data_IF_677072236115
#
_entry.id   IF_677072236115
#
_cell.length_a   1.000
_cell.length_b   1.000
_cell.length_c   1.000
_cell.angle_alpha   90.00
_cell.angle_beta   90.00
_cell.angle_gamma   90.00
#
_symmetry.space_group_name_H-M   'P 1'
#
loop_
_entity.id
_entity.type
_entity.pdbx_description
1 polymer ?
#
# COMPACT_ATOMS: atom_id res chain seq x y z
N UNK A 1 2.32 3.20 13.42
CA UNK A 1 2.18 2.24 12.19
C UNK A 1 1.77 3.07 10.94
N UNK A 2 3.09 2.93 10.02
CA UNK A 2 2.64 3.73 8.94
C UNK A 2 1.95 2.59 8.13
N UNK A 3 1.01 3.05 7.09
CA UNK A 3 -0.22 2.19 6.22
C UNK A 3 -0.03 2.59 5.16
N UNK A 4 0.18 1.89 4.10
CA UNK A 4 -0.31 2.28 2.23
C UNK A 4 -0.41 0.82 1.35
N UNK A 5 -1.02 1.42 0.65
CA UNK A 5 -1.40 0.79 -0.59
C UNK A 5 -0.30 0.28 -1.66
N UNK A 6 0.83 -0.47 -1.44
CA UNK A 6 2.48 -0.29 -1.77
C UNK A 6 3.18 0.37 -1.77
N UNK A 7 3.65 0.09 -0.14
CA UNK A 7 4.11 1.18 1.00
C UNK A 7 5.56 1.56 0.27
N UNK A 8 6.03 0.58 -0.85
CA UNK A 8 7.43 0.14 -1.12
C UNK A 8 7.84 1.52 -2.02
N UNK A 9 6.61 1.95 -2.65
CA UNK A 9 6.36 2.75 -4.03
C UNK A 9 6.56 4.14 -3.29
N UNK A 10 5.25 4.30 -2.43
CA UNK A 10 5.10 6.00 -1.99
C UNK A 10 6.18 6.33 -0.82
N UNK A 11 7.00 5.27 -0.21
CA UNK A 11 7.92 5.90 0.62
C UNK A 11 9.52 6.02 0.05
N UNK A 12 9.52 5.52 -1.30
CA UNK A 12 10.02 5.65 -2.36
C UNK A 12 10.30 7.06 -3.10
N UNK A 13 8.79 7.59 -3.56
CA UNK A 13 8.56 8.43 -3.85
C UNK A 13 8.54 9.96 -3.03
N UNK A 14 8.35 10.08 -1.62
CA UNK A 14 8.10 10.58 -0.86
C UNK A 14 9.85 11.26 -0.63
N UNK A 15 10.71 9.60 -0.34
CA UNK A 15 12.07 10.08 -0.52
C UNK A 15 12.97 11.00 -1.31
N UNK A 16 12.30 10.19 -2.84
CA UNK A 16 12.64 10.96 -4.21
C UNK A 16 12.39 12.61 -3.87
N UNK A 17 10.90 13.27 -3.78
CA UNK A 17 10.66 14.33 -3.28
C UNK A 17 11.65 14.97 -2.32
N UNK A 18 11.83 14.76 -1.13
CA UNK A 18 12.33 15.20 -0.18
C UNK A 18 13.90 15.86 -0.71
N UNK A 19 14.48 14.56 -1.50
CA UNK A 19 15.36 14.97 -2.00
C UNK A 19 15.84 15.91 -2.69
N UNK A 20 14.62 15.99 -3.66
CA UNK A 20 14.41 17.47 -4.57
C UNK A 20 14.30 18.12 -4.08
N UNK A 21 14.19 18.53 -2.56
CA UNK A 21 13.58 19.83 -2.03
C UNK A 21 14.29 19.99 -0.96
N UNK A 22 15.85 20.03 -0.83
CA UNK A 22 16.79 20.27 0.32
C UNK A 22 16.66 21.80 0.91
N UNK A 23 15.31 22.01 1.34
CA UNK A 23 15.22 23.32 1.85
C UNK A 23 15.32 23.07 3.81
N UNK A 24 15.37 23.79 4.59
CA UNK A 24 16.10 24.33 5.89
C UNK A 24 14.49 23.55 6.68
N UNK A 25 13.50 23.35 5.81
CA UNK A 25 12.46 23.15 6.14
C UNK A 25 12.02 21.39 6.31
N UNK A 26 12.51 21.25 5.37
CA UNK A 26 12.62 19.92 5.15
C UNK A 26 13.44 18.73 4.95
N UNK A 27 14.86 18.74 5.54
CA UNK A 27 15.54 18.16 5.93
C UNK A 27 15.74 17.27 6.86
N UNK A 28 14.90 17.92 8.25
CA UNK A 28 14.36 17.08 8.81
C UNK A 28 13.74 15.57 8.79
N UNK A 29 12.88 16.54 7.86
CA UNK A 29 11.78 15.01 6.92
C UNK A 29 12.87 13.98 6.80
N UNK A 30 14.18 13.98 6.13
CA UNK A 30 14.82 12.90 5.45
C UNK A 30 14.88 11.37 5.58
N UNK A 31 14.77 11.39 6.76
CA UNK A 31 14.60 10.02 7.70
C UNK A 31 13.27 9.79 7.84
N UNK A 32 12.12 10.19 7.96
CA UNK A 32 10.65 9.80 8.27
C UNK A 32 10.65 8.59 7.43
N UNK A 33 10.69 8.09 6.13
CA UNK A 33 10.33 6.80 5.54
C UNK A 33 11.84 6.00 5.06
N UNK A 34 12.93 6.36 6.21
CA UNK A 34 13.68 5.39 6.41
C UNK A 34 13.48 4.72 6.93
N UNK A 35 13.93 3.25 6.54
CA UNK A 35 13.84 1.76 6.90
C UNK A 35 14.27 1.78 8.44
N UNK A 36 15.80 1.90 8.38
CA UNK A 36 16.65 1.92 9.68
C UNK A 36 16.03 3.10 10.23
N UNK A 37 16.00 4.12 10.48
CA UNK A 37 15.23 5.12 11.54
C UNK A 37 13.91 4.93 12.05
N UNK A 38 12.94 4.08 10.93
CA UNK A 38 11.48 3.54 11.19
C UNK A 38 11.97 2.41 12.97
N UNK A 39 12.72 1.31 12.12
CA UNK A 39 13.06 0.39 13.41
C UNK A 39 13.37 1.47 14.63
N UNK A 40 14.38 1.83 14.36
CA UNK A 40 15.42 2.48 15.22
C UNK A 40 14.04 3.57 16.83
N UNK A 41 13.41 4.04 15.82
CA UNK A 41 12.32 4.71 16.43
C UNK A 41 11.15 3.85 16.88
N UNK A 42 11.40 2.18 17.10
CA UNK A 42 9.92 1.69 17.27
C UNK A 42 8.39 1.71 16.42
N UNK A 43 8.74 2.05 14.64
CA UNK A 43 7.73 2.40 13.65
C UNK A 43 7.80 1.36 13.25
N UNK A 44 6.26 0.73 12.87
CA UNK A 44 6.24 -0.54 12.07
C UNK A 44 5.39 0.05 10.79
N UNK A 45 5.36 -1.19 9.57
CA UNK A 45 5.02 -0.77 8.63
C UNK A 45 3.77 -1.74 8.05
N UNK A 46 2.80 -1.29 7.88
CA UNK A 46 2.05 -2.44 7.19
C UNK A 46 1.44 -1.96 5.78
N UNK A 47 1.67 -2.89 4.84
CA UNK A 47 1.59 -2.69 3.69
C UNK A 47 0.31 -3.62 3.03
N UNK A 48 -0.81 -2.73 2.77
CA UNK A 48 -2.28 -3.49 2.65
C UNK A 48 -1.66 -4.51 0.89
N UNK A 49 -1.53 -4.09 0.19
CA UNK A 49 -1.30 -4.69 -1.10
C UNK A 49 -0.54 -6.19 -0.67
N UNK A 50 0.72 -6.04 0.11
CA UNK A 50 1.70 -7.38 0.32
C UNK A 50 0.08 -8.41 1.26
N UNK A 51 -0.24 -7.81 2.19
CA UNK A 51 -0.59 -8.28 3.39
C UNK A 51 -2.22 -9.11 2.87
N UNK A 52 -2.41 -8.48 1.55
CA UNK A 52 -3.93 -9.17 1.01
C UNK A 52 -4.01 -10.21 -0.58
N UNK A 53 -2.10 -10.26 -0.64
CA UNK A 53 -2.18 -11.36 -1.80
C UNK A 53 -2.65 -12.54 -1.64
N UNK A 54 -3.01 -13.16 -0.68
CA UNK A 54 -3.63 -14.70 -0.11
C UNK A 54 -4.90 -14.31 -0.10
N UNK A 55 -5.49 -13.10 0.22
CA UNK A 55 -6.70 -12.88 0.91
C UNK A 55 -7.74 -12.96 -0.10
N UNK A 56 -6.90 -11.74 -1.45
CA UNK A 56 -7.75 -11.70 -2.74
C UNK A 56 -7.80 -12.81 -3.78
N UNK A 57 -6.73 -13.88 -4.07
CA UNK A 57 -6.49 -14.85 -4.49
C UNK A 57 -6.47 -14.72 -5.75
N UNK A 58 -5.86 -13.46 -6.34
CA UNK A 58 -5.96 -13.18 -8.15
C UNK A 58 -5.33 -14.06 -8.78
N UNK A 59 -5.79 -15.22 -9.27
CA UNK A 59 -4.33 -15.54 -10.20
C UNK A 59 -4.50 -15.20 -11.77
N UNK A 60 -2.97 -15.11 -12.25
CA UNK A 60 -2.49 -14.65 -13.24
C UNK A 60 -1.42 -15.67 -14.01
N UNK A 61 -1.76 -16.00 -15.22
CA UNK A 61 -0.58 -16.51 -16.12
C UNK A 61 0.27 -15.77 -16.92
N UNK A 62 1.78 -16.06 -16.67
CA UNK A 62 3.02 -15.06 -17.73
C UNK A 62 3.15 -16.80 -18.13
N UNK A 63 4.39 -16.07 -18.99
CA UNK A 63 5.39 -17.09 -19.40
C UNK A 63 6.98 -16.27 -19.33
N UNK A 64 7.52 -17.51 -18.74
CA UNK A 64 8.78 -17.51 -18.31
C UNK A 64 9.79 -17.07 -19.84
N UNK A 65 11.26 -16.86 -19.44
CA UNK A 65 11.77 -16.86 -20.56
C UNK A 65 11.94 -18.00 -21.10
N UNK A 66 11.55 -18.82 -20.89
CA UNK A 66 11.65 -20.38 -21.49
C UNK A 66 10.63 -20.66 -22.76
N UNK A 67 9.50 -19.80 -22.27
CA UNK A 67 8.19 -19.77 -23.30
C UNK A 67 6.97 -20.57 -22.20
N UNK A 68 7.58 -21.06 -21.12
CA UNK A 68 6.56 -21.74 -20.04
C UNK A 68 5.75 -21.01 -19.73
N UNK A 69 4.81 -21.40 -19.28
CA UNK A 69 3.55 -21.15 -19.10
C UNK A 69 3.59 -21.45 -17.51
N UNK A 70 3.47 -19.82 -16.40
CA UNK A 70 3.43 -20.51 -15.02
C UNK A 70 2.08 -19.89 -14.55
N UNK A 71 1.68 -19.96 -13.60
CA UNK A 71 0.80 -19.08 -12.37
C UNK A 71 1.68 -18.77 -11.59
N UNK A 72 0.66 -17.17 -11.38
CA UNK A 72 0.89 -16.52 -9.93
C UNK A 72 0.17 -15.65 -9.26
N UNK A 73 -0.23 -15.20 -7.55
CA UNK A 73 -0.87 -14.68 -7.22
C UNK A 73 0.06 -13.47 -7.36
N UNK A 74 -1.17 -12.66 -8.65
CA UNK A 74 -0.97 -10.66 -8.45
C UNK A 74 -1.09 -9.76 -7.26
N UNK A 75 -0.08 -8.99 -7.03
CA UNK A 75 -0.62 -8.01 -6.20
C UNK A 75 -1.78 -7.52 -6.60
N UNK A 76 -2.94 -7.69 -5.57
CA UNK A 76 -4.21 -6.60 -5.77
C UNK A 76 -4.32 -5.07 -6.07
N UNK A 77 -5.16 -4.90 -6.75
CA UNK A 77 -5.01 -3.18 -6.60
C UNK A 77 -6.04 -2.68 -5.12
N UNK A 78 -6.13 -1.82 -5.00
CA UNK A 78 -6.77 -1.29 -4.09
C UNK A 78 -8.07 -1.60 -4.60
N UNK A 79 -8.45 -1.06 -5.37
CA UNK A 79 -10.08 -1.79 -5.84
C UNK A 79 -10.16 -2.74 -5.18
N UNK A 80 -9.51 -4.02 -6.25
CA UNK A 80 -9.99 -5.12 -5.74
C UNK A 80 -10.11 -5.60 -4.21
N UNK A 81 -9.16 -5.10 -3.70
CA UNK A 81 -9.08 -5.48 -1.65
C UNK A 81 -10.50 -4.86 -1.22
N UNK A 82 -10.74 -3.88 -1.74
CA UNK A 82 -11.95 -3.43 -1.23
C UNK A 82 -13.18 -3.72 -1.75
N UNK A 83 -13.17 -4.04 -3.31
CA UNK A 83 -14.49 -5.71 -3.32
C UNK A 83 -14.21 -6.59 -2.45
N UNK A 84 -12.63 -7.15 -2.18
CA UNK A 84 -12.80 -8.68 -1.42
C UNK A 84 -13.35 -8.14 -0.57
N UNK A 85 -13.17 -7.15 0.25
CA UNK A 85 -13.70 -6.84 1.70
C UNK A 85 -15.20 -6.60 2.20
N UNK A 86 -15.56 -5.77 1.23
CA UNK A 86 -16.94 -5.12 1.16
C UNK A 86 -17.97 -5.18 0.28
N UNK A 87 -17.21 -6.38 -0.78
CA UNK A 87 -18.15 -6.35 -1.92
C UNK A 87 -18.49 -5.46 -2.68
N UNK A 88 -18.05 -3.97 -2.76
CA UNK A 88 -18.39 -2.94 -3.69
C UNK A 88 -16.58 -2.18 -4.35
N UNK A 89 -17.03 -1.86 -5.20
CA UNK A 89 -15.86 -0.82 -5.51
C UNK A 89 -15.74 0.55 -5.22
N UNK A 90 -15.37 1.33 -4.25
CA UNK A 90 -15.39 2.66 -4.29
C UNK A 90 -15.21 3.69 -5.51
N UNK A 91 -16.07 4.55 -5.70
CA UNK A 91 -16.17 5.86 -6.75
C UNK A 91 -14.59 6.56 -6.07
N UNK A 92 -15.17 7.52 -7.74
CA UNK A 92 -13.62 8.29 -6.99
C UNK A 92 -12.24 7.93 -6.43
N UNK A 93 -11.98 6.11 -7.12
CA UNK A 93 -10.50 6.30 -6.68
C UNK A 93 -10.07 6.95 -8.12
N UNK A 94 -8.56 7.29 -7.33
CA UNK A 94 -7.31 8.31 -8.13
C UNK A 94 -7.35 9.34 -7.79
N UNK A 95 -8.64 9.73 -6.70
CA UNK A 95 -8.54 11.08 -5.50
C UNK A 95 -7.94 10.88 -4.51
N UNK A 96 -6.69 11.26 -3.95
CA UNK A 96 -5.86 11.20 -2.94
C UNK A 96 -6.41 11.24 -1.87
N UNK A 97 -6.99 11.64 -1.49
CA UNK A 97 -7.92 11.39 -0.34
C UNK A 97 -9.21 10.14 -0.31
N UNK A 98 -9.37 10.21 -1.11
CA UNK A 98 -10.18 8.56 -1.35
C UNK A 98 -9.09 7.83 -1.14
N UNK A 99 -8.45 7.69 -1.81
CA UNK A 99 -7.69 6.22 -1.76
C UNK A 99 -6.70 6.07 -0.64
N UNK A 100 -6.55 7.04 0.37
CA UNK A 100 -6.04 7.15 1.72
C UNK A 100 -7.16 6.48 2.82
N UNK A 101 -8.38 7.01 2.00
CA UNK A 101 -9.30 6.75 3.24
C UNK A 101 -9.56 5.10 3.01
N UNK A 102 -9.71 4.90 1.61
CA UNK A 102 -9.96 3.27 1.44
C UNK A 102 -9.36 2.48 1.63
N UNK A 103 -7.75 2.88 2.04
CA UNK A 103 -6.97 2.35 2.33
C UNK A 103 -6.83 1.69 3.68
N UNK A 104 -6.71 3.05 4.33
CA UNK A 104 -7.28 3.03 6.03
C UNK A 104 -8.77 1.92 6.07
N UNK A 105 -9.39 1.81 5.51
CA UNK A 105 -10.80 1.27 5.79
C UNK A 105 -10.41 -0.18 5.48
N UNK A 106 -9.47 -0.28 4.96
CA UNK A 106 -9.01 -1.83 4.49
C UNK A 106 -8.06 -2.75 5.73
N UNK A 107 -7.17 -1.54 5.50
CA UNK A 107 -6.08 -1.89 6.78
C UNK A 107 -7.10 -2.36 8.29
N UNK A 108 -7.90 -0.96 8.18
CA UNK A 108 -8.79 -1.61 9.92
C UNK A 108 -9.63 -3.23 9.84
N UNK A 109 -10.18 -3.18 8.58
CA UNK A 109 -11.14 -4.60 8.18
C UNK A 109 -9.63 -5.72 8.58
N UNK A 110 -8.69 -5.53 7.99
CA UNK A 110 -7.52 -6.67 7.74
C UNK A 110 -6.97 -7.06 9.21
N UNK A 111 -6.44 -5.63 9.34
CA UNK A 111 -5.83 -6.10 10.97
C UNK A 111 -6.40 -5.85 12.46
N UNK A 112 -7.65 -5.03 12.42
CA UNK A 112 -8.56 -5.12 13.06
C UNK A 112 -9.93 -5.84 13.50
N UNK A 113 -9.61 -5.75 12.57
CA UNK A 113 -11.62 -6.82 12.01
C UNK A 113 -12.87 -5.69 12.38
N UNK A 114 -12.43 -4.45 12.12
CA UNK A 114 -13.17 -3.23 12.24
C UNK A 114 -13.63 -2.75 11.07
N UNK A 115 -15.18 -2.27 10.66
CA UNK A 115 -15.75 -1.76 9.66
C UNK A 115 -15.72 -0.44 9.75
N UNK A 116 -14.83 0.81 9.44
CA UNK A 116 -14.38 1.84 9.56
C UNK A 116 -14.43 2.52 7.88
N UNK A 117 -15.88 2.91 7.93
CA UNK A 117 -16.61 3.68 6.55
C UNK A 117 -15.86 4.97 6.47
N UNK A 118 -15.30 5.33 6.33
CA UNK A 118 -14.76 6.83 6.25
C UNK A 118 -15.29 7.66 5.04
N UNK A 119 -15.71 7.05 4.05
CA UNK A 119 -15.82 7.59 2.55
C UNK A 119 -17.74 7.55 2.58
#
# INVERSE_FOLDING_TARGET
TIIAHNIEFDSKMVRIELARNPGRKTRHLLDLLNVGYEIAQGKTRYCTMINSIELCNIMVVATDRRGQPYQYKKFPKLSELHEKLFGTIPENLHDSMVDTLVCLRCYMKMARNVDADFV
#
